data_IF_109997925110
#
_entry.id   IF_109997925110
#
_cell.length_a   1.000
_cell.length_b   1.000
_cell.length_c   1.000
_cell.angle_alpha   90.00
_cell.angle_beta   90.00
_cell.angle_gamma   90.00
#
_symmetry.space_group_name_H-M   'P 1'
#
loop_
_entity.id
_entity.type
_entity.pdbx_description
1 polymer ?
#
# COMPACT_ATOMS: atom_id res chain seq x y z
N UNK A 1 8.76 16.85 -12.79
CA UNK A 1 9.01 15.08 -12.57
C UNK A 1 7.22 15.26 -12.49
N UNK A 2 6.85 13.94 -13.47
CA UNK A 2 5.73 14.07 -13.37
C UNK A 2 5.11 13.08 -12.21
N UNK A 3 3.62 13.70 -11.28
CA UNK A 3 3.30 12.44 -10.37
C UNK A 3 3.05 10.81 -10.51
N UNK A 4 3.16 10.62 -11.62
CA UNK A 4 3.70 8.91 -12.41
C UNK A 4 5.16 8.73 -11.75
N UNK A 5 5.58 9.32 -12.38
CA UNK A 5 7.41 9.17 -12.41
C UNK A 5 7.35 8.70 -10.71
N UNK A 6 7.44 9.85 -9.89
CA UNK A 6 7.23 10.02 -8.53
C UNK A 6 6.51 8.28 -7.69
N UNK A 7 5.50 7.86 -8.33
CA UNK A 7 4.90 6.44 -7.96
C UNK A 7 5.62 5.94 -8.29
N UNK A 8 5.84 5.62 -9.52
CA UNK A 8 6.52 4.30 -10.04
C UNK A 8 8.39 4.31 -9.26
N UNK A 9 9.04 5.45 -8.93
CA UNK A 9 10.19 5.80 -8.30
C UNK A 9 10.17 4.97 -7.02
N UNK A 10 8.89 5.37 -6.16
CA UNK A 10 8.66 4.57 -5.09
C UNK A 10 8.25 2.84 -4.92
N UNK A 11 7.61 2.53 -5.85
CA UNK A 11 7.15 1.03 -6.13
C UNK A 11 8.62 0.30 -6.16
N UNK A 12 9.57 0.44 -7.32
CA UNK A 12 10.56 0.21 -6.91
C UNK A 12 11.34 0.10 -5.61
N UNK A 13 11.56 1.43 -5.01
CA UNK A 13 11.95 1.39 -3.22
C UNK A 13 11.38 0.52 -2.46
N UNK A 14 9.99 0.49 -2.78
CA UNK A 14 9.38 -0.40 -1.54
C UNK A 14 9.16 -1.95 -1.40
N UNK A 15 9.53 -2.12 -3.26
CA UNK A 15 9.44 -3.23 -4.01
C UNK A 15 10.63 -4.15 -3.19
N UNK A 16 12.00 -2.87 -3.43
CA UNK A 16 13.24 -3.82 -3.15
C UNK A 16 13.68 -3.90 -1.53
N UNK A 17 12.89 -3.09 -0.69
CA UNK A 17 12.87 -3.10 0.64
C UNK A 17 12.46 -4.34 1.50
N UNK A 18 11.70 -5.23 0.83
CA UNK A 18 11.31 -6.62 0.78
C UNK A 18 11.43 -7.52 -0.03
N UNK A 19 12.62 -7.49 -1.04
CA UNK A 19 13.16 -8.58 -1.86
C UNK A 19 12.26 -8.87 -2.95
N UNK A 20 11.46 -8.44 -3.48
CA UNK A 20 10.21 -8.40 -4.38
C UNK A 20 10.52 -7.53 -5.65
N UNK A 21 11.25 -8.81 -6.68
CA UNK A 21 11.23 -8.15 -8.42
C UNK A 21 9.74 -8.03 -8.76
N UNK A 22 9.48 -6.78 -9.46
CA UNK A 22 7.86 -6.59 -10.17
C UNK A 22 8.42 -6.47 -11.71
N UNK A 23 7.63 -7.65 -12.31
CA UNK A 23 8.07 -7.64 -13.64
C UNK A 23 7.33 -6.54 -14.26
N UNK A 24 8.40 -5.98 -15.35
CA UNK A 24 8.19 -4.82 -16.52
C UNK A 24 6.75 -4.74 -16.85
N UNK A 25 5.80 -6.17 -17.50
CA UNK A 25 4.55 -5.79 -17.50
C UNK A 25 3.71 -5.85 -16.75
N UNK A 26 4.13 -6.09 -15.15
CA UNK A 26 2.86 -5.45 -14.44
C UNK A 26 3.11 -4.56 -13.60
N UNK A 27 4.04 -3.55 -14.21
CA UNK A 27 4.56 -2.06 -13.47
C UNK A 27 3.48 -1.42 -13.38
N UNK A 28 2.66 -1.79 -14.70
CA UNK A 28 1.26 -0.46 -14.62
C UNK A 28 0.54 -0.82 -14.01
N UNK A 29 0.18 -2.16 -13.47
CA UNK A 29 -1.27 -2.49 -13.01
C UNK A 29 -0.66 -2.34 -11.24
N UNK A 30 0.35 -2.65 -10.83
CA UNK A 30 0.76 -2.47 -9.55
C UNK A 30 0.90 -1.52 -9.54
N UNK A 31 0.90 -0.06 -10.13
CA UNK A 31 0.80 1.71 -10.10
C UNK A 31 -0.55 1.93 -9.76
N UNK A 32 -1.51 1.22 -10.78
CA UNK A 32 -3.00 1.50 -10.64
C UNK A 32 -3.19 0.51 -8.89
N UNK A 33 -3.06 -0.40 -9.08
CA UNK A 33 -3.52 -1.35 -7.36
C UNK A 33 -3.29 -0.22 -6.34
N UNK A 34 -1.77 -0.04 -6.38
CA UNK A 34 -1.12 0.60 -5.14
C UNK A 34 -2.10 2.14 -5.27
N UNK A 35 -2.23 3.20 -5.99
CA UNK A 35 -3.32 4.17 -5.79
C UNK A 35 -4.52 3.61 -5.37
N UNK A 36 -5.20 2.76 -5.73
CA UNK A 36 -6.89 2.22 -5.72
C UNK A 36 -6.57 2.11 -3.73
N UNK A 37 -5.57 1.31 -3.28
CA UNK A 37 -5.28 0.91 -1.93
C UNK A 37 -5.08 2.21 -1.28
N UNK A 38 -4.58 3.29 -1.55
CA UNK A 38 -3.92 4.36 -0.63
C UNK A 38 -5.18 5.06 -0.86
N UNK A 39 -6.43 5.22 -1.55
CA UNK A 39 -7.58 5.63 -1.52
C UNK A 39 -8.16 4.53 -0.48
N UNK A 40 -8.54 3.59 -0.24
CA UNK A 40 -8.89 2.99 0.91
C UNK A 40 -8.15 3.19 2.22
N UNK A 41 -6.93 3.47 2.09
CA UNK A 41 -5.91 3.87 3.67
C UNK A 41 -6.53 5.10 4.30
N UNK A 42 -6.75 5.69 3.38
CA UNK A 42 -7.75 7.24 3.69
C UNK A 42 -8.42 7.06 3.77
N UNK A 43 -9.05 6.57 3.24
CA UNK A 43 -11.23 6.40 3.97
C UNK A 43 -10.79 6.11 5.46
N UNK A 44 -10.07 4.29 5.87
CA UNK A 44 -9.96 3.81 6.96
C UNK A 44 -9.24 4.81 8.02
N UNK A 45 -8.52 5.42 7.90
CA UNK A 45 -7.66 6.39 8.69
C UNK A 45 -8.47 7.76 8.80
N UNK A 46 -9.32 7.82 7.98
CA UNK A 46 -10.11 9.08 8.02
C UNK A 46 -11.62 8.94 9.06
N UNK A 47 -11.69 7.72 9.56
CA UNK A 47 -12.57 6.41 10.75
C UNK A 47 -12.00 6.92 12.33
N UNK A 48 -12.45 7.72 12.99
CA UNK A 48 -12.27 7.57 14.37
C UNK A 48 -12.49 6.01 15.51
N UNK A 49 -11.56 5.97 15.17
CA UNK A 49 -11.62 4.47 15.95
C UNK A 49 -11.25 4.20 17.24
N UNK A 50 -12.10 4.18 18.27
CA UNK A 50 -12.33 3.59 19.69
C UNK A 50 -10.43 3.77 20.07
N UNK A 51 -10.58 4.36 21.45
CA UNK A 51 -8.89 3.65 22.08
C UNK A 51 -8.74 2.43 22.46
N UNK A 52 -10.03 1.66 22.77
CA UNK A 52 -10.54 0.40 22.93
C UNK A 52 -10.34 -0.86 21.66
N UNK A 53 -10.20 -0.25 20.16
CA UNK A 53 -10.29 -1.04 19.19
C UNK A 53 -9.05 -2.09 19.19
N UNK A 54 -9.67 -3.40 20.13
CA UNK A 54 -8.93 -4.60 19.52
C UNK A 54 -8.88 -4.79 18.43
N UNK A 55 -8.10 -5.49 17.79
CA UNK A 55 -7.96 -6.10 16.64
C UNK A 55 -8.24 -7.47 16.17
N UNK A 56 -9.23 -7.56 15.04
CA UNK A 56 -10.16 -8.70 14.71
C UNK A 56 -9.90 -10.27 14.95
N UNK A 57 -8.79 -10.58 15.07
CA UNK A 57 -8.18 -11.47 15.24
C UNK A 57 -7.55 -11.65 16.82
N UNK A 58 -7.95 -12.74 17.53
CA UNK A 58 -6.75 -13.10 19.00
C UNK A 58 -5.69 -13.89 18.32
N UNK A 59 -4.65 -13.71 19.36
CA UNK A 59 -3.23 -15.04 18.89
C UNK A 59 -4.18 -15.89 20.14
N UNK A 60 -3.89 -17.24 19.70
CA UNK A 60 -4.49 -17.82 20.97
C UNK A 60 -3.18 -19.18 21.17
N UNK A 61 -2.22 -19.14 21.85
CA UNK A 61 -1.13 -19.81 21.77
C UNK A 61 -1.59 -21.41 21.72
#
# INVERSE_FOLDING_TARGET
MNEQDLILSDLHVLARQIDLTIPADCMASVAANTQLLRGYVDLICGMALPDTCIPAYEYRP
#
